data_IF_861748187146
#
_entry.id   IF_861748187146
#
_cell.length_a   1.000
_cell.length_b   1.000
_cell.length_c   1.000
_cell.angle_alpha   90.00
_cell.angle_beta   90.00
_cell.angle_gamma   90.00
#
_symmetry.space_group_name_H-M   'P 1'
#
loop_
_entity.id
_entity.type
_entity.pdbx_description
1 polymer ?
#
# COMPACT_ATOMS: atom_id res chain seq x y z
N UNK A 1 30.90 15.35 -5.76
CA UNK A 1 29.24 15.55 -6.08
C UNK A 1 29.09 14.38 -6.22
N UNK A 2 28.40 14.09 -5.16
CA UNK A 2 27.89 12.09 -4.73
C UNK A 2 25.81 13.02 -5.45
N UNK A 3 25.45 11.79 -5.96
CA UNK A 3 24.50 11.01 -6.07
C UNK A 3 23.99 10.83 -5.13
N UNK A 4 23.45 12.34 -4.38
CA UNK A 4 23.31 11.41 -2.76
C UNK A 4 21.19 11.22 -2.68
N UNK A 5 21.00 10.40 -1.50
CA UNK A 5 19.29 10.63 -1.50
C UNK A 5 18.42 12.04 -2.27
N UNK A 6 18.86 13.24 -2.17
CA UNK A 6 18.43 14.35 -2.13
C UNK A 6 18.23 14.21 -3.46
N UNK A 7 18.97 13.91 -4.93
CA UNK A 7 19.03 13.91 -6.05
C UNK A 7 17.66 12.75 -6.97
N UNK A 8 17.87 11.70 -6.00
CA UNK A 8 16.70 10.69 -6.30
C UNK A 8 15.31 11.29 -5.96
N UNK A 9 15.14 11.33 -5.03
CA UNK A 9 13.65 12.28 -4.95
C UNK A 9 13.25 13.37 -5.33
N UNK A 10 14.22 13.87 -6.08
CA UNK A 10 14.05 15.04 -7.36
C UNK A 10 13.88 14.39 -8.61
N UNK A 11 13.94 13.53 -8.55
CA UNK A 11 13.71 12.66 -9.73
C UNK A 11 12.42 11.49 -9.80
N UNK A 12 12.46 11.13 -8.54
CA UNK A 12 10.43 10.52 -8.24
C UNK A 12 9.91 11.69 -8.39
N UNK A 13 9.97 12.93 -7.95
CA UNK A 13 8.79 13.56 -7.88
C UNK A 13 9.07 14.11 -9.71
N UNK A 14 9.56 14.49 -10.00
CA UNK A 14 9.84 14.76 -11.77
C UNK A 14 8.22 12.92 -12.27
N UNK A 15 9.03 11.93 -12.09
CA UNK A 15 8.14 10.95 -12.86
C UNK A 15 6.40 10.90 -12.48
N UNK A 16 6.57 10.86 -10.86
CA UNK A 16 5.11 10.75 -10.34
C UNK A 16 4.38 11.96 -11.05
N UNK A 17 4.64 13.10 -11.77
CA UNK A 17 4.20 14.40 -12.39
C UNK A 17 3.76 14.04 -13.39
N UNK A 18 5.06 12.82 -14.18
CA UNK A 18 4.24 12.27 -15.94
C UNK A 18 3.51 11.42 -15.19
N UNK A 19 3.77 10.40 -14.95
CA UNK A 19 3.29 9.52 -14.35
C UNK A 19 1.57 9.49 -13.43
N UNK A 20 1.58 10.19 -12.69
CA UNK A 20 0.60 10.52 -11.60
C UNK A 20 0.69 9.81 -10.54
N UNK A 21 0.50 10.02 -9.36
CA UNK A 21 0.71 9.44 -8.15
C UNK A 21 -0.28 8.47 -7.58
N UNK A 22 -1.41 7.90 -8.60
CA UNK A 22 -2.45 6.86 -8.70
C UNK A 22 -1.73 5.41 -9.59
N UNK A 23 -1.04 6.06 -10.71
CA UNK A 23 -0.41 5.02 -11.55
C UNK A 23 0.44 4.17 -11.12
N UNK A 24 1.61 4.55 -10.47
CA UNK A 24 3.28 4.17 -9.80
C UNK A 24 2.38 3.03 -8.82
N UNK A 25 1.83 3.51 -7.83
CA UNK A 25 1.28 2.40 -6.41
C UNK A 25 0.59 1.04 -7.74
N UNK A 26 -0.45 1.61 -8.80
CA UNK A 26 -1.19 0.36 -8.95
C UNK A 26 0.11 -0.90 -9.24
N UNK A 27 0.70 -0.20 -10.59
CA UNK A 27 1.71 -0.40 -11.33
C UNK A 27 2.48 -1.36 -10.51
N UNK A 28 3.21 -0.88 -9.71
CA UNK A 28 3.86 -1.44 -8.47
C UNK A 28 3.65 -2.50 -7.48
N UNK A 29 2.21 -2.43 -7.17
CA UNK A 29 1.37 -3.35 -6.48
C UNK A 29 0.91 -4.72 -7.33
N UNK A 30 0.83 -4.47 -8.98
CA UNK A 30 0.84 -5.95 -9.67
C UNK A 30 2.24 -6.37 -10.06
N UNK A 31 3.34 -5.40 -9.80
CA UNK A 31 4.36 -5.92 -9.93
C UNK A 31 5.11 -7.03 -8.65
N UNK A 32 4.61 -5.99 -7.69
CA UNK A 32 5.22 -7.05 -6.17
C UNK A 32 4.68 -8.40 -5.87
N UNK A 33 3.23 -8.35 -6.67
CA UNK A 33 2.50 -9.46 -6.46
C UNK A 33 3.32 -10.90 -7.33
N UNK A 34 3.41 -10.44 -8.49
CA UNK A 34 4.67 -11.00 -9.42
C UNK A 34 5.44 -11.60 -8.98
N UNK A 35 6.71 -10.41 -8.22
CA UNK A 35 7.80 -11.00 -7.82
C UNK A 35 7.82 -11.97 -6.55
N UNK A 36 6.56 -11.67 -5.71
CA UNK A 36 6.15 -12.75 -4.31
C UNK A 36 5.67 -13.67 -4.68
N UNK A 37 5.06 -13.90 -6.09
CA UNK A 37 4.77 -15.11 -6.58
C UNK A 37 6.16 -15.71 -6.67
N UNK A 38 6.91 -15.51 -7.70
CA UNK A 38 8.21 -15.87 -8.02
C UNK A 38 9.03 -16.62 -6.86
N UNK A 39 9.24 -15.58 -6.09
CA UNK A 39 10.06 -15.66 -4.93
C UNK A 39 9.43 -17.12 -4.22
N UNK A 40 8.24 -17.21 -3.63
CA UNK A 40 7.34 -18.20 -3.19
C UNK A 40 8.08 -19.50 -3.96
N UNK A 41 7.56 -19.34 -5.37
CA UNK A 41 7.74 -20.54 -6.18
C UNK A 41 9.36 -20.94 -6.39
N UNK A 42 9.94 -19.94 -6.02
CA UNK A 42 11.41 -20.19 -6.33
C UNK A 42 11.88 -20.86 -4.75
N UNK A 43 11.38 -20.72 -3.71
CA UNK A 43 11.80 -21.30 -2.51
C UNK A 43 10.86 -22.85 -2.59
N UNK A 44 9.69 -22.75 -3.14
CA UNK A 44 9.24 -23.77 -2.72
C UNK A 44 9.86 -25.02 -3.46
N UNK A 45 10.98 -24.80 -4.91
CA UNK A 45 11.78 -25.82 -5.22
C UNK A 45 12.83 -26.15 -4.08
N UNK A 46 13.28 -25.65 -3.10
CA UNK A 46 14.36 -25.43 -2.40
C UNK A 46 14.14 -25.73 -0.66
N UNK A 47 12.93 -26.19 -0.06
CA UNK A 47 12.50 -26.55 0.84
C UNK A 47 10.52 -26.40 0.97
N UNK A 48 10.40 -27.97 0.76
CA UNK A 48 9.29 -28.48 1.97
C UNK A 48 8.62 -27.43 2.92
N UNK A 49 7.45 -27.22 3.30
CA UNK A 49 7.30 -26.73 4.52
C UNK A 49 7.45 -25.30 5.07
N UNK A 50 6.96 -23.92 4.84
CA UNK A 50 5.95 -23.43 5.68
C UNK A 50 5.03 -22.25 4.92
N UNK A 51 3.80 -22.99 5.21
CA UNK A 51 2.75 -22.12 5.05
C UNK A 51 2.74 -20.98 6.11
N UNK A 52 2.93 -19.92 5.85
CA UNK A 52 2.49 -18.51 6.87
C UNK A 52 2.21 -17.42 6.08
N UNK A 53 1.03 -17.01 6.81
CA UNK A 53 -0.22 -16.07 6.07
C UNK A 53 0.47 -14.58 5.40
N UNK A 54 -0.30 -13.78 4.83
CA UNK A 54 -0.64 -12.47 5.32
C UNK A 54 -1.62 -11.97 4.57
N UNK A 55 -2.73 -11.76 5.96
CA UNK A 55 -3.80 -11.17 5.25
C UNK A 55 -2.83 -9.53 5.06
N UNK A 56 -3.36 -8.81 4.26
CA UNK A 56 -3.76 -6.98 4.81
C UNK A 56 -4.56 -6.83 3.38
N UNK A 57 -5.62 -6.88 4.17
CA UNK A 57 -6.84 -5.90 3.92
C UNK A 57 -6.23 -4.51 4.21
N UNK A 58 -5.75 -3.55 2.89
CA UNK A 58 -5.67 -2.37 3.02
C UNK A 58 -6.32 -1.87 1.64
N UNK A 59 -7.24 -1.62 1.10
CA UNK A 59 -8.40 -0.55 0.91
C UNK A 59 -9.26 -0.40 1.10
N UNK A 60 -9.95 -0.13 2.47
CA UNK A 60 -10.65 0.36 3.16
C UNK A 60 -10.58 1.19 4.13
N UNK A 61 -9.88 2.83 3.57
CA UNK A 61 -9.74 3.95 4.65
C UNK A 61 -9.59 5.00 3.52
N UNK A 62 -10.66 5.41 3.22
CA UNK A 62 -10.84 6.77 2.27
C UNK A 62 -12.52 6.89 2.22
N UNK A 63 -13.01 7.97 3.25
CA UNK A 63 -13.91 8.38 3.65
C UNK A 63 -15.27 7.66 4.72
N UNK A 64 -14.33 8.42 6.07
CA UNK A 64 -15.67 8.39 6.99
C UNK A 64 -15.09 9.33 8.16
N UNK A 65 -14.52 10.51 8.07
CA UNK A 65 -14.84 10.82 9.75
C UNK A 65 -15.33 12.99 9.18
N UNK A 66 -16.66 13.08 9.35
CA UNK A 66 -17.46 14.14 10.04
C UNK A 66 -18.31 14.34 10.56
N UNK A 67 -18.59 13.95 12.02
CA UNK A 67 -19.05 14.91 12.96
C UNK A 67 -20.43 13.58 13.57
N UNK A 68 -19.96 12.98 15.02
CA UNK A 68 -21.02 12.86 15.42
C UNK A 68 -20.66 13.48 17.16
N UNK A 69 -21.36 14.53 16.96
CA UNK A 69 -21.91 15.52 18.59
C UNK A 69 -23.56 15.81 18.30
N UNK A 70 -24.39 14.94 19.03
CA UNK A 70 -24.87 15.14 19.93
C UNK A 70 -25.88 16.18 20.30
N UNK A 71 -27.10 16.19 20.78
CA UNK A 71 -28.17 16.17 22.00
C UNK A 71 -29.31 15.35 21.37
N UNK A 72 -30.00 14.89 21.44
CA UNK A 72 -31.38 14.08 21.84
C UNK A 72 -31.53 13.53 23.26
N UNK A 73 -31.50 13.53 24.16
CA UNK A 73 -31.92 13.25 25.74
C UNK A 73 -33.39 13.08 25.45
N UNK A 74 -34.87 12.41 24.64
CA UNK A 74 -36.18 12.66 25.11
C UNK A 74 -36.22 11.42 26.18
N UNK A 75 -37.13 11.73 27.14
CA UNK A 75 -38.36 10.90 27.97
C UNK A 75 -36.74 9.75 28.88
N UNK A 76 -37.06 10.37 30.34
CA UNK A 76 -37.71 9.45 31.40
C UNK A 76 -39.07 9.33 31.37
N UNK A 77 -39.47 8.12 30.95
CA UNK A 77 -40.88 7.64 31.73
C UNK A 77 -40.86 6.83 33.13
#
# INVERSE_FOLDING_TARGET
MSIGPWQIILILVIVLIIFGAGKLPRVAGDLAKGIKNFKKGMNEDDKSETAEEDKTEVLESASNNDKAESKDKTAQG
#
